data_IF_735926122033
#
_entry.id   IF_735926122033
#
_cell.length_a   1.000
_cell.length_b   1.000
_cell.length_c   1.000
_cell.angle_alpha   90.00
_cell.angle_beta   90.00
_cell.angle_gamma   90.00
#
_symmetry.space_group_name_H-M   'P 1'
#
loop_
_entity.id
_entity.type
_entity.pdbx_description
1 polymer ?
#
# COMPACT_ATOMS: atom_id res chain seq x y z
N UNK A 1 -12.61 76.23 29.28
CA UNK A 1 -12.36 76.43 27.71
C UNK A 1 -11.56 74.71 27.77
N UNK A 2 -12.82 73.34 27.30
CA UNK A 2 -12.09 72.22 27.06
C UNK A 2 -10.92 71.61 28.13
N UNK A 3 -11.39 70.72 27.91
CA UNK A 3 -10.07 69.32 28.83
C UNK A 3 -10.61 68.27 27.53
N UNK A 4 -9.39 68.19 26.41
CA UNK A 4 -9.06 67.52 25.68
C UNK A 4 -8.91 66.27 26.00
N UNK A 5 -9.77 64.91 25.52
CA UNK A 5 -9.83 63.56 26.02
C UNK A 5 -8.96 63.01 24.55
N UNK A 6 -7.78 62.62 25.06
CA UNK A 6 -7.13 62.21 24.13
C UNK A 6 -7.58 60.38 24.39
N UNK A 7 -8.52 60.13 22.71
CA UNK A 7 -8.72 58.65 22.23
C UNK A 7 -7.32 57.69 22.09
N UNK A 8 -6.70 56.60 23.18
CA UNK A 8 -5.75 55.98 22.07
C UNK A 8 -6.46 55.07 21.69
N UNK A 9 -6.47 54.54 19.94
CA UNK A 9 -7.00 53.95 19.36
C UNK A 9 -6.17 52.71 18.95
N UNK A 10 -6.19 51.70 19.66
CA UNK A 10 -5.32 50.68 19.59
C UNK A 10 -5.83 49.79 18.25
N UNK A 11 -4.53 50.39 17.15
CA UNK A 11 -4.90 49.29 16.18
C UNK A 11 -4.38 48.00 16.08
N UNK A 12 -5.67 46.88 16.23
CA UNK A 12 -5.20 45.81 16.10
C UNK A 12 -5.22 45.23 14.88
N UNK A 13 -3.41 44.97 14.63
CA UNK A 13 -3.36 44.47 12.95
C UNK A 13 -3.72 43.52 13.21
N UNK A 14 -4.79 42.87 12.44
CA UNK A 14 -5.28 41.27 12.66
C UNK A 14 -4.01 40.80 11.41
N UNK A 15 -3.30 39.57 12.02
CA UNK A 15 -2.69 38.72 11.80
C UNK A 15 -3.50 38.65 10.00
N UNK A 16 -2.50 37.95 8.42
CA UNK A 16 -2.86 38.01 7.80
C UNK A 16 -3.32 36.68 7.76
N UNK A 17 -4.78 36.12 7.63
CA UNK A 17 -5.47 34.62 7.32
C UNK A 17 -3.64 33.84 7.00
N UNK A 18 -3.41 32.90 7.72
CA UNK A 18 -2.63 31.83 7.79
C UNK A 18 -3.05 31.28 6.11
N UNK A 19 -2.32 31.49 5.14
CA UNK A 19 -2.71 30.89 4.15
C UNK A 19 -2.64 29.26 4.45
N UNK A 20 -3.51 28.64 4.73
CA UNK A 20 -3.74 27.13 4.23
C UNK A 20 -3.43 26.62 2.64
N UNK A 21 -1.98 26.35 2.89
CA UNK A 21 -1.35 25.76 1.37
C UNK A 21 -2.78 24.65 1.54
N UNK A 22 -3.42 24.62 0.02
CA UNK A 22 -4.11 24.17 -0.51
C UNK A 22 -3.22 22.60 -0.29
N UNK A 23 -4.07 22.03 -0.12
CA UNK A 23 -3.79 20.00 0.25
C UNK A 23 -3.84 19.61 -1.16
N UNK A 24 -2.71 18.92 -1.05
CA UNK A 24 -2.67 18.34 -2.69
C UNK A 24 -4.00 17.50 -2.72
N UNK A 25 -4.81 17.94 -4.13
CA UNK A 25 -5.43 16.56 -4.49
C UNK A 25 -5.31 15.26 -4.18
N UNK A 26 -6.67 14.67 -3.77
CA UNK A 26 -6.65 12.82 -4.35
C UNK A 26 -5.78 12.64 -5.71
N UNK A 27 -4.72 11.12 -5.58
CA UNK A 27 -4.37 10.93 -6.52
C UNK A 27 -5.47 10.36 -7.31
N UNK A 28 -5.78 10.52 -8.90
CA UNK A 28 -7.10 10.00 -9.53
C UNK A 28 -6.69 9.09 -10.64
N UNK A 29 -5.70 8.66 -10.88
CA UNK A 29 -4.86 8.21 -11.78
C UNK A 29 -4.87 6.43 -11.80
N UNK A 30 -5.50 6.03 -12.21
CA UNK A 30 -5.70 4.52 -12.38
C UNK A 30 -5.22 4.14 -13.30
N UNK A 31 -4.53 2.41 -13.42
CA UNK A 31 -3.79 1.34 -14.09
C UNK A 31 -4.31 -0.09 -13.47
N UNK A 32 -3.51 -0.82 -14.69
CA UNK A 32 -3.94 -2.18 -14.37
C UNK A 32 -2.50 -3.11 -15.10
N UNK A 33 -2.12 -3.56 -13.76
CA UNK A 33 -1.41 -5.05 -13.94
C UNK A 33 -1.90 -6.12 -13.95
N UNK A 34 -1.77 -6.47 -15.92
CA UNK A 34 -2.43 -7.54 -16.67
C UNK A 34 -1.79 -8.20 -17.21
N UNK A 35 -0.43 -8.29 -17.50
CA UNK A 35 0.39 -9.08 -18.19
C UNK A 35 0.38 -10.76 -17.90
N UNK A 36 0.17 -11.25 -16.64
CA UNK A 36 -0.03 -12.89 -16.27
C UNK A 36 -1.44 -13.42 -16.24
N UNK A 37 -2.51 -13.88 -15.52
CA UNK A 37 -3.66 -14.47 -15.65
C UNK A 37 -4.41 -13.84 -14.69
N UNK A 38 -3.70 -12.40 -13.82
CA UNK A 38 -4.50 -11.60 -12.90
C UNK A 38 -4.48 -9.97 -13.70
N UNK A 39 -5.77 -9.80 -13.55
CA UNK A 39 -6.30 -8.06 -13.61
C UNK A 39 -5.93 -7.41 -12.31
N UNK A 40 -4.93 -6.64 -11.74
CA UNK A 40 -4.76 -5.94 -10.71
C UNK A 40 -4.78 -4.18 -10.63
N UNK A 41 -5.75 -3.70 -10.44
CA UNK A 41 -6.02 -2.37 -10.26
C UNK A 41 -5.35 -1.59 -9.31
N UNK A 42 -5.01 -0.38 -9.84
CA UNK A 42 -3.65 0.63 -9.11
C UNK A 42 -4.55 1.61 -9.41
N UNK A 43 -4.06 2.26 -7.93
CA UNK A 43 -4.68 3.81 -7.70
C UNK A 43 -3.47 4.76 -7.19
N UNK A 44 -3.23 5.73 -7.72
CA UNK A 44 -2.06 7.01 -7.41
C UNK A 44 -2.64 7.17 -5.80
N UNK A 45 -3.99 6.79 -5.46
CA UNK A 45 -4.29 7.77 -4.29
C UNK A 45 -3.93 6.30 -2.65
N UNK A 46 -2.76 6.10 -3.38
CA UNK A 46 -2.24 5.02 -1.79
C UNK A 46 -2.95 3.53 -1.78
N UNK A 47 -4.09 3.29 -2.52
CA UNK A 47 -4.96 2.23 -2.51
C UNK A 47 -4.82 1.22 -4.02
N UNK A 48 -5.07 -0.19 -3.43
CA UNK A 48 -5.46 -1.05 -5.00
C UNK A 48 -6.33 -1.72 -5.02
N UNK A 49 -6.37 -2.65 -6.14
CA UNK A 49 -7.58 -3.58 -6.28
C UNK A 49 -9.07 -3.61 -6.35
N UNK A 50 -9.00 -1.75 -6.64
CA UNK A 50 -10.62 -1.66 -6.85
C UNK A 50 -10.40 -0.76 -7.56
N UNK A 51 -11.44 0.10 -8.11
CA UNK A 51 -11.75 1.44 -8.80
C UNK A 51 -12.30 2.41 -8.19
N UNK A 52 -12.73 2.25 -6.76
CA UNK A 52 -13.76 3.39 -5.94
C UNK A 52 -14.97 2.77 -5.99
N UNK A 53 -15.51 2.01 -6.80
CA UNK A 53 -16.74 1.52 -6.21
C UNK A 53 -17.15 -0.39 -6.22
N UNK A 54 -15.99 -0.98 -6.96
CA UNK A 54 -15.84 -2.60 -7.07
C UNK A 54 -14.48 -2.79 -6.60
N UNK A 55 -14.47 -4.30 -6.40
CA UNK A 55 -13.16 -4.82 -6.41
C UNK A 55 -12.88 -5.25 -8.29
N UNK A 56 -11.34 -5.05 -8.44
CA UNK A 56 -10.61 -5.30 -9.38
C UNK A 56 -9.45 -6.13 -9.68
N UNK A 57 -9.28 -7.12 -8.63
CA UNK A 57 -8.26 -8.47 -8.32
C UNK A 57 -8.64 -9.62 -9.07
N UNK A 58 -9.06 -9.48 -10.45
CA UNK A 58 -9.96 -10.60 -11.49
C UNK A 58 -8.90 -11.72 -11.64
N UNK A 59 -9.21 -12.87 -11.13
CA UNK A 59 -8.20 -13.98 -11.35
C UNK A 59 -9.05 -15.53 -11.54
N UNK A 60 -9.45 -16.53 -12.40
CA UNK A 60 -8.55 -15.82 -13.36
C UNK A 60 -8.92 -14.87 -14.86
N UNK A 61 -8.07 -14.20 -15.08
CA UNK A 61 -8.95 -12.71 -15.52
C UNK A 61 -9.60 -12.62 -16.68
N UNK A 62 -9.36 -13.84 -17.58
CA UNK A 62 -10.16 -14.18 -18.66
C UNK A 62 -11.58 -15.12 -18.72
N UNK A 63 -11.94 -15.54 -17.17
CA UNK A 63 -13.05 -15.90 -16.76
C UNK A 63 -14.56 -14.78 -17.16
N UNK A 64 -15.47 -15.04 -17.67
CA UNK A 64 -16.68 -14.64 -18.44
C UNK A 64 -17.32 -13.98 -17.05
N UNK A 65 -17.55 -13.99 -15.88
CA UNK A 65 -18.31 -13.17 -14.72
C UNK A 65 -17.35 -12.38 -14.54
N UNK A 66 -15.32 -12.26 -14.54
CA UNK A 66 -14.58 -11.17 -14.01
C UNK A 66 -14.70 -11.24 -12.04
N UNK A 67 -14.87 -12.25 -11.48
CA UNK A 67 -15.28 -12.47 -10.21
C UNK A 67 -13.62 -12.01 -9.41
N UNK A 68 -14.07 -10.77 -8.57
CA UNK A 68 -12.89 -10.30 -7.64
C UNK A 68 -12.33 -11.13 -6.58
N UNK A 69 -10.81 -11.57 -6.24
CA UNK A 69 -10.71 -12.67 -5.65
C UNK A 69 -10.03 -11.54 -4.12
N UNK A 70 -10.14 -9.90 -4.25
CA UNK A 70 -9.79 -9.44 -2.87
C UNK A 70 -10.61 -7.47 -3.90
N UNK A 71 -11.37 -7.13 -3.34
CA UNK A 71 -11.67 -5.81 -2.24
C UNK A 71 -10.41 -4.42 -3.21
N UNK A 72 -9.90 -4.44 -1.72
CA UNK A 72 -9.17 -3.27 -1.48
C UNK A 72 -7.85 -3.57 -0.94
N UNK A 73 -7.04 -2.70 -1.09
CA UNK A 73 -5.60 -3.09 0.14
C UNK A 73 -5.07 -1.22 -0.06
N UNK A 74 -4.73 -1.45 1.39
CA UNK A 74 -3.43 -0.33 1.37
C UNK A 74 -2.23 -0.54 1.75
N UNK A 75 -1.23 0.20 2.57
CA UNK A 75 -0.42 0.20 3.56
C UNK A 75 -0.61 1.24 4.40
N UNK A 76 -0.85 1.27 5.83
CA UNK A 76 -1.04 2.22 6.40
C UNK A 76 0.56 2.18 7.72
N UNK A 77 0.93 3.51 8.12
CA UNK A 77 1.53 4.00 9.13
C UNK A 77 1.46 4.59 10.13
N UNK A 78 1.94 4.61 11.34
CA UNK A 78 1.47 5.02 12.29
C UNK A 78 2.36 5.00 13.52
N UNK A 79 2.85 6.27 14.44
CA UNK A 79 3.61 6.10 15.78
C UNK A 79 3.62 7.62 16.36
N UNK A 80 4.78 7.48 17.11
CA UNK A 80 4.63 9.00 18.23
C UNK A 80 5.42 9.75 18.18
N UNK A 81 4.88 11.43 17.83
CA UNK A 81 6.03 12.48 17.42
C UNK A 81 7.03 13.02 18.97
N UNK A 82 7.70 13.84 18.81
CA UNK A 82 8.52 14.15 20.12
C UNK A 82 7.63 14.73 21.00
N UNK A 83 6.37 15.08 20.41
CA UNK A 83 5.13 15.82 21.67
C UNK A 83 4.65 14.80 22.40
N UNK A 84 4.37 13.65 22.05
CA UNK A 84 3.93 12.84 22.54
C UNK A 84 2.25 11.90 21.38
N UNK A 85 2.47 12.88 20.40
CA UNK A 85 1.41 12.73 19.58
C UNK A 85 0.68 11.73 18.85
N UNK A 86 -0.17 11.00 18.75
CA UNK A 86 -0.34 9.93 17.43
C UNK A 86 -0.25 10.61 16.33
N UNK A 87 0.74 10.47 15.18
CA UNK A 87 0.75 10.57 13.38
C UNK A 87 0.67 9.41 13.08
N UNK A 88 -0.26 9.24 12.08
CA UNK A 88 -1.32 8.14 11.75
C UNK A 88 -1.67 8.82 9.83
N UNK A 89 -0.93 7.66 9.17
CA UNK A 89 -1.32 7.49 7.98
C UNK A 89 -2.07 6.55 7.56
N UNK A 90 -3.76 6.84 7.25
CA UNK A 90 -4.48 5.21 7.24
C UNK A 90 -5.23 5.87 6.01
N UNK A 91 -5.88 4.59 4.89
CA UNK A 91 -6.46 4.75 4.04
C UNK A 91 -7.10 3.33 3.55
N UNK A 92 -8.60 3.01 4.06
CA UNK A 92 -9.54 2.16 3.77
C UNK A 92 -9.62 1.82 2.22
N UNK A 93 -10.58 3.16 2.08
CA UNK A 93 -11.15 3.52 1.07
C UNK A 93 -11.31 5.11 0.37
N UNK A 94 -10.60 5.64 -0.18
CA UNK A 94 -10.40 7.18 -0.76
C UNK A 94 -9.47 7.50 -1.12
N UNK A 95 -9.22 8.91 -0.77
CA UNK A 95 -8.49 9.96 -1.00
C UNK A 95 -7.37 10.19 -0.19
N UNK A 96 -6.90 9.68 1.02
CA UNK A 96 -5.97 10.33 1.92
C UNK A 96 -4.82 10.77 1.43
N UNK A 97 -4.05 10.11 0.32
CA UNK A 97 -3.03 10.34 -0.29
C UNK A 97 -2.97 11.58 -1.73
N UNK A 98 -1.91 12.47 -1.63
CA UNK A 98 -1.49 13.22 -2.44
C UNK A 98 -0.61 11.94 -3.73
N UNK A 99 -0.27 12.68 -5.02
CA UNK A 99 0.44 12.33 -5.42
C UNK A 99 1.68 13.10 -5.58
N UNK A 100 2.25 11.84 -6.17
CA UNK A 100 4.07 12.66 -6.58
C UNK A 100 4.94 12.31 -5.03
N UNK A 101 6.42 12.76 -5.68
CA UNK A 101 7.15 13.14 -4.48
C UNK A 101 7.02 14.12 -3.17
N UNK A 102 7.77 14.17 -1.74
CA UNK A 102 7.67 15.34 -1.00
C UNK A 102 9.48 15.87 -1.73
N UNK A 103 9.59 17.12 -1.08
CA UNK A 103 10.47 18.24 -1.32
C UNK A 103 11.79 17.49 -0.11
N UNK A 104 12.93 16.75 -0.65
CA UNK A 104 13.65 16.49 0.23
C UNK A 104 14.42 16.66 1.24
N UNK A 105 14.44 18.38 1.11
CA UNK A 105 14.89 19.54 2.55
C UNK A 105 13.48 19.93 2.87
N UNK A 106 12.58 20.21 2.63
CA UNK A 106 11.35 20.67 3.52
C UNK A 106 10.03 19.69 3.24
N UNK A 107 10.43 18.68 3.30
CA UNK A 107 9.33 17.40 3.21
C UNK A 107 7.67 17.78 3.03
N UNK A 108 7.74 18.93 2.18
CA UNK A 108 6.57 19.64 1.32
C UNK A 108 6.39 19.23 0.13
N UNK A 109 5.26 19.45 -0.61
CA UNK A 109 4.78 19.54 -1.76
C UNK A 109 3.89 20.55 -2.37
N UNK A 110 2.84 20.79 -3.89
CA UNK A 110 2.15 21.55 -3.63
C UNK A 110 1.39 21.12 -4.77
N UNK A 111 -0.40 21.66 -5.09
CA UNK A 111 -1.03 20.92 -5.80
C UNK A 111 -0.82 20.78 -7.47
N UNK A 112 0.15 21.69 -8.27
CA UNK A 112 0.75 21.41 -9.07
C UNK A 112 1.19 20.39 -8.98
N UNK A 113 2.19 19.99 -8.42
CA UNK A 113 3.22 19.04 -8.49
C UNK A 113 2.04 17.43 -8.40
N UNK A 114 1.36 17.27 -7.45
CA UNK A 114 0.40 16.36 -7.10
C UNK A 114 -0.38 16.20 -8.20
N UNK A 115 -0.92 17.28 -8.88
CA UNK A 115 -1.52 17.17 -9.79
C UNK A 115 -0.53 16.46 -11.51
N UNK A 116 0.99 16.92 -11.59
CA UNK A 116 1.59 16.62 -12.59
C UNK A 116 2.19 14.96 -12.13
N UNK A 117 2.27 14.63 -10.76
CA UNK A 117 2.45 13.24 -10.61
C UNK A 117 1.24 12.43 -10.73
N UNK A 118 0.07 12.46 -10.73
CA UNK A 118 -0.77 11.82 -10.77
C UNK A 118 -0.27 10.78 -11.70
N UNK A 119 0.33 10.04 -12.15
CA UNK A 119 0.48 9.45 -13.21
C UNK A 119 1.24 8.06 -12.51
N UNK A 120 1.35 7.11 -13.43
CA UNK A 120 1.91 5.87 -13.56
C UNK A 120 2.96 5.65 -14.21
N UNK A 121 4.02 5.46 -14.35
CA UNK A 121 5.00 5.11 -14.92
C UNK A 121 5.71 3.71 -15.12
N UNK A 122 5.24 2.30 -16.17
CA UNK A 122 4.64 1.29 -16.84
C UNK A 122 5.93 0.97 -17.89
N UNK A 123 6.58 0.27 -17.46
CA UNK A 123 7.81 -0.40 -18.71
C UNK A 123 7.54 -2.33 -19.07
N UNK A 124 7.95 -2.36 -19.81
CA UNK A 124 8.12 -4.00 -20.19
C UNK A 124 9.64 -4.38 -20.14
N UNK A 125 9.80 -6.11 -20.15
CA UNK A 125 10.93 -6.55 -19.79
C UNK A 125 11.35 -6.85 -21.34
N UNK A 126 10.40 -6.72 -22.25
CA UNK A 126 10.49 -6.50 -23.81
C UNK A 126 11.29 -5.30 -23.80
N UNK A 127 10.51 -3.80 -23.99
CA UNK A 127 10.59 -2.68 -23.85
C UNK A 127 12.41 -2.56 -23.57
N UNK A 128 12.71 -3.08 -22.38
CA UNK A 128 13.94 -3.14 -22.02
C UNK A 128 15.00 -3.94 -23.07
N UNK A 129 14.28 -4.93 -23.04
CA UNK A 129 15.22 -5.56 -24.06
C UNK A 129 15.76 -5.56 -25.31
N UNK A 130 14.56 -4.24 -26.12
CA UNK A 130 15.19 -4.03 -27.22
C UNK A 130 15.94 -2.90 -27.12
N UNK A 131 15.34 -1.84 -25.89
CA UNK A 131 16.58 -1.06 -26.00
C UNK A 131 18.27 -1.53 -25.40
N UNK A 132 18.34 -2.38 -24.55
CA UNK A 132 19.54 -3.47 -24.59
C UNK A 132 20.41 -3.54 -26.03
N UNK A 133 19.56 -4.29 -26.10
CA UNK A 133 19.45 -5.16 -28.15
C UNK A 133 20.12 -3.83 -29.04
N UNK A 134 19.60 -2.68 -29.12
CA UNK A 134 20.31 -1.76 -30.00
C UNK A 134 21.94 -1.14 -29.35
N UNK A 135 21.67 -0.87 -27.86
CA UNK A 135 23.19 -0.51 -27.04
C UNK A 135 24.25 -1.33 -27.75
N UNK A 136 23.81 -2.93 -27.43
CA UNK A 136 25.03 -3.99 -27.53
C UNK A 136 25.61 -3.93 -28.04
N UNK A 137 25.60 -3.65 -29.37
CA UNK A 137 26.76 -4.18 -31.07
C UNK A 137 27.78 -3.23 -30.87
N UNK A 138 27.78 -1.88 -30.54
CA UNK A 138 28.61 -1.37 -30.64
C UNK A 138 29.04 0.16 -29.16
N UNK A 139 27.53 0.05 -28.45
CA UNK A 139 27.39 1.08 -27.78
C UNK A 139 26.70 2.31 -28.20
N UNK A 140 26.07 2.41 -29.28
CA UNK A 140 25.22 3.61 -29.52
C UNK A 140 23.62 3.19 -29.99
N UNK A 141 23.18 3.94 -29.53
CA UNK A 141 22.00 3.99 -29.52
C UNK A 141 21.27 4.11 -31.02
N UNK A 142 21.26 3.38 -32.16
CA UNK A 142 20.83 3.36 -33.25
C UNK A 142 19.12 3.95 -33.96
N UNK A 143 18.24 2.84 -32.81
CA UNK A 143 16.99 2.71 -33.31
C UNK A 143 16.10 3.89 -32.39
N UNK A 144 14.72 3.95 -32.49
CA UNK A 144 13.74 4.72 -31.59
C UNK A 144 14.12 4.20 -29.74
N UNK A 145 14.21 4.97 -29.04
CA UNK A 145 14.20 4.34 -27.90
C UNK A 145 12.37 4.66 -27.46
N UNK A 146 12.00 3.34 -26.54
CA UNK A 146 10.84 3.31 -26.70
C UNK A 146 10.68 4.57 -25.42
N UNK A 147 9.60 4.94 -25.40
CA UNK A 147 9.06 5.90 -24.72
C UNK A 147 8.90 5.49 -23.27
N UNK A 148 8.78 4.43 -22.91
CA UNK A 148 8.60 3.98 -21.54
C UNK A 148 9.93 4.21 -21.16
N UNK A 149 11.21 4.16 -21.54
CA UNK A 149 12.11 3.83 -21.05
C UNK A 149 12.66 5.39 -21.47
N UNK A 150 12.57 6.09 -22.40
CA UNK A 150 13.22 7.33 -22.90
C UNK A 150 12.31 8.48 -21.91
N UNK A 151 11.16 8.21 -21.02
CA UNK A 151 10.83 9.19 -20.09
C UNK A 151 10.64 8.40 -18.93
N UNK A 152 11.80 7.30 -18.86
CA UNK A 152 11.63 7.19 -17.12
C UNK A 152 11.75 7.93 -15.84
N UNK A 153 11.19 7.90 -15.28
CA UNK A 153 11.21 9.15 -14.11
C UNK A 153 12.22 9.23 -12.72
N UNK A 154 12.99 8.46 -13.69
CA UNK A 154 14.43 8.58 -13.33
C UNK A 154 15.62 9.79 -12.89
N UNK A 155 16.03 9.79 -11.84
CA UNK A 155 17.14 10.91 -11.59
C UNK A 155 18.28 11.46 -12.49
N UNK A 156 17.91 12.69 -13.36
CA UNK A 156 18.68 13.71 -14.12
C UNK A 156 18.30 13.23 -15.45
N UNK A 157 16.82 12.27 -15.80
CA UNK A 157 16.44 12.20 -17.10
C UNK A 157 16.02 13.47 -17.63
N UNK A 158 17.04 13.89 -18.81
CA UNK A 158 16.91 14.94 -19.73
C UNK A 158 15.43 14.94 -20.81
N UNK A 159 15.11 13.90 -20.44
CA UNK A 159 13.66 13.60 -22.26
C UNK A 159 12.46 13.84 -21.32
N UNK A 160 12.42 14.15 -20.00
CA UNK A 160 11.28 13.83 -18.95
C UNK A 160 10.16 15.17 -18.83
N UNK A 161 11.29 16.09 -18.88
CA UNK A 161 9.99 17.52 -19.11
C UNK A 161 8.85 17.52 -20.42
N UNK A 162 9.96 16.88 -21.79
CA UNK A 162 9.45 17.25 -23.13
C UNK A 162 8.39 16.05 -23.33
N UNK A 163 8.30 15.05 -22.83
CA UNK A 163 7.89 13.61 -22.79
C UNK A 163 6.38 13.76 -21.61
N UNK A 164 6.27 14.22 -20.77
CA UNK A 164 5.17 14.46 -19.76
C UNK A 164 4.83 16.17 -19.25
N UNK A 165 5.95 16.80 -19.72
CA UNK A 165 5.24 18.04 -19.82
C UNK A 165 5.34 18.88 -18.49
N UNK A 166 6.23 18.45 -17.49
CA UNK A 166 6.74 18.75 -16.37
C UNK A 166 7.84 18.67 -15.93
N UNK A 167 8.78 19.72 -15.06
CA UNK A 167 10.09 19.36 -14.64
C UNK A 167 10.37 17.75 -13.93
N UNK A 168 11.54 17.09 -14.10
CA UNK A 168 11.82 16.45 -12.77
C UNK A 168 12.48 17.00 -11.75
N UNK A 169 11.70 16.90 -10.62
CA UNK A 169 12.56 17.37 -9.24
C UNK A 169 14.19 15.99 -9.25
N UNK A 170 15.31 17.02 -8.71
CA UNK A 170 17.00 16.85 -8.51
C UNK A 170 16.27 15.52 -7.04
N UNK A 171 15.98 14.49 -7.22
CA UNK A 171 16.08 13.56 -6.47
C UNK A 171 16.13 11.88 -6.69
N UNK A 172 16.49 11.19 -5.75
CA UNK A 172 16.33 10.01 -6.49
C UNK A 172 14.98 9.37 -6.16
N UNK A 173 14.30 9.01 -7.53
CA UNK A 173 13.19 8.45 -7.47
C UNK A 173 13.09 6.73 -8.45
N UNK A 174 12.69 7.02 -9.24
CA UNK A 174 12.08 5.67 -9.74
C UNK A 174 13.86 4.91 -10.32
N UNK A 175 14.12 3.44 -9.80
CA UNK A 175 15.68 2.84 -10.13
C UNK A 175 15.75 2.66 -11.64
N UNK A 176 17.20 2.55 -11.77
CA UNK A 176 17.78 2.68 -13.15
C UNK A 176 18.99 2.05 -13.38
N UNK A 177 19.81 1.26 -14.26
CA UNK A 177 20.74 0.62 -14.19
C UNK A 177 21.35 2.29 -15.18
N UNK A 178 22.16 2.16 -14.21
CA UNK A 178 23.27 3.41 -14.82
C UNK A 178 24.69 2.83 -15.13
N UNK A 179 25.12 2.63 -16.37
CA UNK A 179 26.13 1.97 -16.99
C UNK A 179 27.27 2.81 -16.73
N UNK A 180 27.21 3.71 -16.85
CA UNK A 180 28.58 4.63 -16.67
C UNK A 180 29.00 5.50 -15.41
N UNK A 181 28.60 4.71 -14.28
CA UNK A 181 28.46 5.12 -12.79
C UNK A 181 28.36 7.13 -12.36
N UNK A 182 27.28 7.86 -13.27
CA UNK A 182 27.42 8.79 -13.28
C UNK A 182 26.44 9.72 -12.42
N UNK A 183 25.55 8.76 -11.85
CA UNK A 183 24.16 8.86 -11.24
C UNK A 183 23.17 9.72 -11.59
N UNK A 184 23.01 9.57 -13.17
CA UNK A 184 22.26 10.52 -13.97
C UNK A 184 21.38 9.11 -14.93
N UNK A 185 20.34 9.64 -15.05
CA UNK A 185 19.69 8.57 -16.09
C UNK A 185 20.10 8.95 -17.53
N UNK A 186 20.61 8.53 -18.40
CA UNK A 186 20.96 8.90 -19.51
C UNK A 186 20.75 7.51 -20.93
N UNK A 187 19.11 7.80 -20.72
CA UNK A 187 19.12 6.41 -22.05
C UNK A 187 19.64 6.45 -23.20
N UNK A 188 20.04 7.62 -23.60
CA UNK A 188 20.83 7.47 -25.06
C UNK A 188 22.24 7.22 -24.82
N UNK A 189 22.82 6.72 -23.81
CA UNK A 189 24.24 6.17 -23.22
C UNK A 189 23.92 4.95 -22.89
N UNK A 190 22.68 4.33 -23.12
CA UNK A 190 22.57 2.78 -22.66
C UNK A 190 21.92 2.52 -21.36
N UNK A 191 21.12 3.97 -20.34
CA UNK A 191 20.82 3.08 -19.39
C UNK A 191 19.70 2.73 -19.55
N UNK A 192 18.89 2.40 -18.42
CA UNK A 192 17.32 1.34 -18.84
C UNK A 192 16.59 1.28 -17.08
N UNK A 193 15.73 1.62 -16.93
CA UNK A 193 14.68 1.19 -15.85
C UNK A 193 15.13 -0.38 -15.15
N UNK A 194 15.50 -0.12 -13.85
CA UNK A 194 15.77 -1.32 -13.18
C UNK A 194 14.74 -2.11 -12.49
N UNK A 195 14.04 -2.65 -13.33
CA UNK A 195 12.89 -3.35 -12.61
C UNK A 195 12.45 -4.88 -12.98
N UNK A 196 11.47 -5.69 -11.71
CA UNK A 196 11.06 -6.59 -12.05
C UNK A 196 10.27 -6.86 -12.96
N UNK A 197 9.78 -7.93 -13.49
CA UNK A 197 8.57 -8.27 -13.96
C UNK A 197 8.59 -8.36 -15.69
N UNK A 198 7.83 -8.54 -16.21
CA UNK A 198 7.55 -9.01 -17.76
C UNK A 198 6.26 -7.22 -18.04
N UNK A 199 5.54 -7.22 -16.97
CA UNK A 199 5.14 -5.94 -16.89
C UNK A 199 5.14 -5.27 -15.26
N UNK A 200 5.90 -3.98 -15.38
CA UNK A 200 6.34 -3.62 -14.07
C UNK A 200 5.59 -1.77 -14.44
N UNK A 201 5.08 -1.47 -12.67
CA UNK A 201 4.49 -0.01 -12.76
C UNK A 201 5.27 0.71 -11.27
N UNK A 202 5.37 1.60 -11.81
CA UNK A 202 6.34 2.42 -10.86
C UNK A 202 5.56 3.52 -10.49
N UNK A 203 5.15 3.98 -9.78
CA UNK A 203 4.23 5.84 -9.22
C UNK A 203 4.94 5.82 -7.85
N UNK A 204 4.56 7.27 -7.08
CA UNK A 204 4.52 7.84 -5.80
C UNK A 204 4.07 8.58 -5.57
N UNK A 205 3.20 8.73 -3.97
CA UNK A 205 2.23 9.08 -3.34
C UNK A 205 2.73 9.72 -1.94
N UNK A 206 2.60 10.64 -1.62
CA UNK A 206 3.10 10.81 -0.08
C UNK A 206 1.63 11.65 0.69
N UNK A 207 1.86 11.86 1.62
CA UNK A 207 0.88 12.48 2.93
C UNK A 207 0.40 14.22 2.69
N UNK A 208 0.75 14.79 1.68
CA UNK A 208 0.46 15.79 1.74
C UNK A 208 1.43 16.68 2.08
N UNK A 209 2.86 15.99 3.07
CA UNK A 209 3.75 16.70 3.60
C UNK A 209 3.65 17.50 4.94
N UNK A 210 2.28 17.32 5.35
CA UNK A 210 2.11 18.20 6.32
C UNK A 210 1.28 17.00 7.80
N UNK A 211 1.68 15.86 8.17
CA UNK A 211 0.41 15.44 8.80
C UNK A 211 2.23 14.39 9.35
N UNK A 212 2.41 13.08 8.65
CA UNK A 212 4.03 12.47 9.12
C UNK A 212 4.94 12.80 8.28
N UNK A 213 4.77 13.62 6.96
CA UNK A 213 5.73 13.92 6.07
C UNK A 213 6.34 12.48 5.53
N UNK A 214 5.58 11.57 4.98
CA UNK A 214 5.86 10.63 4.26
C UNK A 214 5.62 10.46 3.02
N UNK A 215 7.04 9.93 2.09
CA UNK A 215 6.72 9.69 1.08
C UNK A 215 6.81 8.18 0.79
N UNK A 216 6.04 7.63 -0.24
CA UNK A 216 5.80 6.39 -0.68
C UNK A 216 6.21 5.86 -2.03
N UNK A 217 7.42 5.53 -2.28
CA UNK A 217 7.25 5.15 -4.17
C UNK A 217 7.24 3.67 -4.06
N UNK A 218 6.39 3.24 -4.83
CA UNK A 218 5.78 1.50 -5.08
C UNK A 218 5.90 1.06 -6.16
N UNK A 219 6.02 -0.04 -6.05
CA UNK A 219 6.07 -0.58 -7.68
C UNK A 219 5.02 -1.98 -7.37
N UNK A 220 4.93 -2.09 -8.79
CA UNK A 220 3.90 -3.74 -8.71
C UNK A 220 4.48 -3.88 -10.36
N UNK A 221 4.74 -5.57 -9.94
CA UNK A 221 4.90 -6.56 -11.38
C UNK A 221 4.57 -7.72 -11.18
N UNK A 222 4.58 -8.02 -12.26
CA UNK A 222 3.87 -9.66 -12.19
C UNK A 222 4.36 -10.14 -14.14
N UNK A 223 5.02 -11.74 -14.01
CA UNK A 223 5.99 -12.24 -14.51
C UNK A 223 4.54 -13.12 -16.08
N UNK A 224 4.79 -13.11 -16.98
CA UNK A 224 3.96 -13.98 -17.85
C UNK A 224 4.84 -15.60 -17.52
N UNK A 225 4.17 -16.37 -17.18
CA UNK A 225 4.87 -17.65 -17.13
C UNK A 225 4.08 -19.26 -17.46
N UNK A 226 5.05 -20.25 -17.81
CA UNK A 226 4.47 -21.41 -18.24
C UNK A 226 3.73 -22.36 -16.87
N UNK A 227 4.42 -22.19 -15.55
CA UNK A 227 4.26 -22.37 -14.17
C UNK A 227 2.96 -21.45 -13.74
N UNK A 228 2.28 -22.16 -13.63
CA UNK A 228 0.51 -21.22 -12.57
C UNK A 228 0.98 -20.60 -11.58
N UNK A 229 1.77 -21.23 -10.51
CA UNK A 229 2.05 -20.55 -9.33
C UNK A 229 2.61 -19.04 -9.89
N UNK A 230 3.41 -19.06 -11.09
CA UNK A 230 3.91 -17.61 -11.19
C UNK A 230 2.97 -16.84 -11.91
N UNK A 231 2.51 -17.20 -13.01
CA UNK A 231 1.60 -17.18 -13.53
C UNK A 231 0.28 -16.50 -13.13
N UNK A 232 0.14 -16.80 -11.74
CA UNK A 232 -1.31 -16.35 -10.89
C UNK A 232 -1.34 -15.50 -10.05
N UNK A 233 0.66 -14.96 -9.73
CA UNK A 233 1.03 -14.47 -8.83
C UNK A 233 1.69 -12.73 -8.96
N UNK A 234 1.12 -11.93 -8.46
CA UNK A 234 1.21 -10.28 -8.60
C UNK A 234 2.35 -9.95 -7.41
N UNK A 235 3.84 -9.15 -7.45
CA UNK A 235 3.92 -8.94 -6.95
C UNK A 235 4.27 -7.20 -6.39
N UNK A 236 4.05 -6.56 -5.03
CA UNK A 236 3.97 -5.22 -4.91
C UNK A 236 5.10 -4.69 -4.14
N UNK A 237 6.13 -3.69 -4.34
CA UNK A 237 7.03 -3.44 -3.68
C UNK A 237 6.74 -1.95 -2.96
N UNK A 238 7.05 -1.39 -1.82
CA UNK A 238 7.52 -0.22 -0.87
C UNK A 238 8.28 0.64 -0.35
N UNK A 239 8.54 1.84 -0.72
CA UNK A 239 9.65 2.39 -0.25
C UNK A 239 8.90 3.64 0.33
N UNK A 240 9.34 3.46 1.66
CA UNK A 240 8.77 4.56 2.42
C UNK A 240 10.14 5.58 3.15
N UNK A 241 9.93 6.58 2.88
CA UNK A 241 11.34 7.86 2.94
C UNK A 241 10.28 8.61 3.80
N UNK A 242 11.10 9.25 4.92
CA UNK A 242 10.60 9.94 6.24
C UNK A 242 11.41 10.94 6.07
N UNK A 243 10.40 12.06 5.51
CA UNK A 243 10.70 13.40 5.46
C UNK A 243 10.30 14.26 6.67
N UNK A 244 9.53 13.71 7.88
CA UNK A 244 9.47 14.43 8.78
C UNK A 244 10.74 14.99 9.77
N UNK A 245 10.48 15.96 10.35
CA UNK A 245 11.61 17.13 10.85
C UNK A 245 12.25 16.25 12.38
N UNK A 246 11.43 15.46 13.25
CA UNK A 246 11.52 14.91 14.16
C UNK A 246 11.19 13.31 14.05
N UNK A 247 12.07 12.65 15.19
CA UNK A 247 11.65 11.32 15.18
C UNK A 247 10.25 10.71 15.17
N UNK A 248 10.03 9.94 14.81
CA UNK A 248 8.38 8.93 15.34
C UNK A 248 9.11 7.62 15.85
N UNK A 249 8.39 7.69 16.91
CA UNK A 249 8.72 6.18 18.13
C UNK A 249 7.64 5.65 18.10
N UNK A 250 7.99 4.57 18.74
CA UNK A 250 6.57 3.41 18.42
C UNK A 250 6.37 3.11 17.07
N UNK A 251 6.96 3.40 16.04
CA UNK A 251 6.07 3.30 14.63
C UNK A 251 6.22 1.87 14.30
N UNK A 252 4.66 1.65 13.80
CA UNK A 252 4.01 0.33 12.98
C UNK A 252 3.84 0.88 11.68
N UNK A 253 4.19 -0.16 10.52
CA UNK A 253 3.72 0.16 9.46
C UNK A 253 3.00 -1.46 9.44
N UNK A 254 1.66 -1.36 8.49
CA UNK A 254 0.67 -2.32 8.06
C UNK A 254 0.16 -2.42 6.77
N UNK A 255 0.34 -3.43 6.48
CA UNK A 255 -0.60 -4.12 5.06
C UNK A 255 -2.00 -4.47 5.50
N UNK A 256 -2.84 -3.52 5.34
CA UNK A 256 -4.61 -3.29 5.30
C UNK A 256 -4.71 -3.95 4.06
N UNK A 257 -5.70 -5.35 3.72
CA UNK A 257 -6.69 -6.08 3.33
C UNK A 257 -8.04 -5.56 3.32
N UNK A 258 -8.95 -5.48 2.33
CA UNK A 258 -10.14 -6.02 2.46
C UNK A 258 -10.08 -7.23 1.39
N UNK A 259 -10.25 -8.14 1.95
CA UNK A 259 -10.66 -9.67 1.13
C UNK A 259 -12.52 -9.55 0.86
N UNK A 260 -12.75 -9.69 -0.63
CA UNK A 260 -13.98 -10.05 -1.05
C UNK A 260 -13.23 -11.32 -2.05
N UNK A 261 -13.33 -12.64 -1.50
CA UNK A 261 -13.19 -13.41 -2.16
C UNK A 261 -14.16 -14.24 -2.74
N UNK A 262 -14.87 -12.80 -4.23
CA UNK A 262 -15.78 -13.64 -4.72
C UNK A 262 -16.99 -13.00 -3.41
N UNK A 263 -17.93 -13.64 -3.14
CA UNK A 263 -18.68 -13.36 -2.13
C UNK A 263 -18.41 -12.73 -0.59
N UNK A 264 -18.04 -11.79 -0.21
CA UNK A 264 -17.49 -11.19 0.80
C UNK A 264 -18.52 -11.97 2.02
N UNK A 265 -19.72 -12.39 2.04
CA UNK A 265 -20.36 -13.24 3.01
C UNK A 265 -19.54 -14.23 3.47
N UNK A 266 -19.42 -14.85 2.75
CA UNK A 266 -18.78 -16.12 3.14
C UNK A 266 -17.08 -16.56 3.25
N UNK A 267 -16.19 -15.09 3.67
CA UNK A 267 -15.20 -14.99 3.72
C UNK A 267 -14.59 -15.31 5.08
N UNK A 268 -13.48 -16.14 5.41
CA UNK A 268 -12.94 -16.48 6.44
C UNK A 268 -11.51 -16.30 6.37
N UNK A 269 -11.02 -15.82 7.08
CA UNK A 269 -9.14 -15.58 7.02
C UNK A 269 -8.54 -16.52 8.12
N UNK A 270 -6.94 -16.67 7.84
CA UNK A 270 -6.21 -16.80 8.55
C UNK A 270 -5.21 -16.03 8.62
N UNK A 271 -4.10 -16.75 9.31
CA UNK A 271 -2.37 -16.29 8.85
C UNK A 271 -1.19 -17.48 9.25
N UNK A 272 -0.69 -17.39 8.92
CA UNK A 272 0.76 -18.40 9.41
C UNK A 272 2.00 -17.34 9.48
N UNK A 273 2.13 -17.07 10.79
CA UNK A 273 3.25 -16.26 11.18
C UNK A 273 4.59 -16.23 10.84
N UNK A 274 5.10 -18.17 10.74
CA UNK A 274 6.07 -18.67 10.73
C UNK A 274 6.48 -18.69 8.99
N UNK A 275 5.73 -18.02 8.12
CA UNK A 275 6.00 -17.73 6.91
C UNK A 275 5.83 -16.39 6.26
N UNK A 276 5.02 -15.41 7.04
CA UNK A 276 4.35 -14.56 7.20
C UNK A 276 3.56 -14.09 5.94
N UNK A 277 2.88 -14.66 6.31
CA UNK A 277 1.88 -14.84 4.88
C UNK A 277 0.13 -14.82 5.70
N UNK A 278 -0.79 -13.94 5.40
CA UNK A 278 -1.97 -14.27 5.89
C UNK A 278 -3.15 -14.36 4.19
N UNK A 279 -4.00 -15.34 4.66
CA UNK A 279 -5.51 -15.92 3.49
C UNK A 279 -6.50 -15.68 4.25
N UNK A 280 -6.99 -15.45 3.02
CA UNK A 280 -8.62 -15.57 2.69
C UNK A 280 -9.10 -17.10 2.09
N UNK A 281 -10.10 -17.47 2.55
CA UNK A 281 -10.66 -19.22 2.20
C UNK A 281 -12.38 -18.82 2.32
N UNK A 282 -13.29 -19.82 1.80
CA UNK A 282 -14.53 -20.03 2.15
C UNK A 282 -14.80 -20.09 2.96
N UNK A 283 -16.08 -20.05 3.48
CA UNK A 283 -16.98 -20.16 4.83
C UNK A 283 -17.32 -21.90 4.52
N UNK A 284 -17.75 -21.83 3.46
CA UNK A 284 -18.38 -22.99 2.97
C UNK A 284 -18.08 -23.78 1.82
N UNK A 285 -18.82 -24.76 1.30
CA UNK A 285 -18.45 -25.52 -0.04
C UNK A 285 -18.97 -24.86 -1.40
N UNK A 286 -19.56 -23.86 -1.38
CA UNK A 286 -20.33 -23.05 -2.30
C UNK A 286 -19.89 -21.32 -1.85
N UNK A 287 -18.82 -21.15 -2.86
CA UNK A 287 -18.82 -19.46 -3.05
C UNK A 287 -20.36 -18.55 -4.15
N UNK A 288 -21.42 -18.33 -3.18
CA UNK A 288 -22.77 -17.71 -3.86
C UNK A 288 -22.22 -16.67 -4.20
N UNK A 289 -23.30 -15.83 -5.38
CA UNK A 289 -23.39 -14.48 -5.64
C UNK A 289 -23.84 -13.79 -4.40
N UNK A 290 -23.67 -12.65 -4.07
CA UNK A 290 -24.02 -11.68 -3.16
C UNK A 290 -23.99 -10.49 -3.98
N UNK A 291 -24.70 -9.06 -3.27
CA UNK A 291 -25.54 -8.28 -3.86
C UNK A 291 -24.68 -7.47 -4.56
N UNK A 292 -24.65 -7.60 -5.66
CA UNK A 292 -23.50 -7.23 -6.96
C UNK A 292 -22.52 -7.40 -7.08
N UNK A 293 -22.19 -8.58 -6.66
CA UNK A 293 -21.07 -9.12 -6.39
C UNK A 293 -21.11 -10.91 -6.88
N UNK A 294 -20.12 -11.51 -8.18
CA UNK A 294 -20.21 -12.97 -8.27
C UNK A 294 -19.66 -13.68 -7.27
N UNK A 295 -19.98 -14.59 -6.67
CA UNK A 295 -18.70 -15.73 -6.37
C UNK A 295 -18.47 -16.56 -7.46
N UNK A 296 -17.14 -17.26 -6.88
CA UNK A 296 -16.65 -18.56 -7.64
C UNK A 296 -17.42 -19.83 -7.67
N UNK A 297 -18.49 -19.45 -7.04
CA UNK A 297 -19.45 -21.00 -7.12
C UNK A 297 -18.75 -22.25 -6.79
N UNK A 298 -18.58 -23.40 -7.40
CA UNK A 298 -18.47 -24.38 -6.97
C UNK A 298 -16.84 -24.69 -6.68
N UNK A 299 -15.85 -23.58 -7.94
CA UNK A 299 -14.25 -23.75 -8.00
C UNK A 299 -13.97 -22.91 -6.59
N UNK A 300 -14.25 -22.95 -5.67
CA UNK A 300 -13.55 -22.39 -4.85
C UNK A 300 -11.83 -22.28 -4.35
N UNK A 301 -11.37 -20.80 -4.57
CA UNK A 301 -10.32 -20.42 -4.35
C UNK A 301 -9.66 -20.34 -2.97
N UNK A 302 -8.57 -20.28 -2.66
CA UNK A 302 -7.88 -19.30 -1.75
C UNK A 302 -6.80 -18.67 -2.26
N UNK A 303 -6.86 -17.44 -1.40
CA UNK A 303 -5.99 -16.31 -2.04
C UNK A 303 -4.71 -16.41 -0.33
N UNK A 304 -3.50 -15.90 -1.16
CA UNK A 304 -2.58 -15.55 -0.09
C UNK A 304 -1.68 -15.03 -0.29
N UNK A 305 -1.31 -13.64 1.03
CA UNK A 305 -1.11 -12.92 1.15
C UNK A 305 0.03 -12.87 1.81
N UNK A 306 1.77 -12.93 1.47
CA UNK A 306 2.72 -12.82 1.28
C UNK A 306 3.77 -12.25 1.51
N UNK A 307 4.36 -12.12 2.98
CA UNK A 307 5.40 -11.11 2.47
C UNK A 307 7.03 -11.35 2.19
N UNK A 308 7.43 -11.04 1.45
CA UNK A 308 8.68 -11.36 1.04
C UNK A 308 9.31 -11.01 1.72
N UNK A 309 9.62 -9.54 1.82
CA UNK A 309 10.09 -8.30 2.46
C UNK A 309 9.50 -7.54 3.43
N UNK A 310 9.68 -8.19 4.46
CA UNK A 310 9.47 -7.67 5.94
C UNK A 310 9.68 -5.98 6.12
N UNK A 311 9.06 -5.46 6.54
CA UNK A 311 9.32 -3.75 6.94
C UNK A 311 10.80 -3.67 7.50
N UNK A 312 11.87 -3.34 6.19
CA UNK A 312 13.02 -3.40 6.86
C UNK A 312 13.91 -2.40 6.33
N UNK A 313 15.67 -1.79 6.75
CA UNK A 313 16.30 -1.27 6.26
C UNK A 313 17.08 -1.58 4.64
N UNK A 314 17.12 -0.71 3.78
CA UNK A 314 17.87 -0.74 2.20
C UNK A 314 18.99 -1.51 2.99
N UNK A 315 19.79 -1.81 4.39
CA UNK A 315 20.67 -2.70 4.55
C UNK A 315 20.73 -3.78 5.02
N UNK A 316 19.52 -4.42 4.78
CA UNK A 316 18.95 -5.76 5.94
C UNK A 316 18.38 -5.95 7.23
N UNK A 317 17.96 -4.80 7.65
CA UNK A 317 17.79 -4.80 9.00
C UNK A 317 16.32 -4.81 9.34
N UNK A 318 15.67 -6.03 9.67
CA UNK A 318 14.26 -6.36 8.90
C UNK A 318 14.03 -5.81 10.64
N UNK A 319 12.08 -5.70 10.49
CA UNK A 319 11.38 -5.67 11.94
C UNK A 319 10.71 -7.14 11.83
N UNK A 320 10.47 -7.77 12.90
CA UNK A 320 9.61 -9.27 12.67
C UNK A 320 7.58 -8.40 12.77
N UNK A 321 7.05 -9.69 12.08
CA UNK A 321 5.51 -9.26 12.41
C UNK A 321 5.33 -9.55 13.82
N UNK A 322 5.08 -8.20 13.96
CA UNK A 322 4.26 -7.93 15.36
C UNK A 322 2.91 -8.11 15.98
N UNK A 323 1.75 -8.35 15.01
CA UNK A 323 0.51 -8.42 14.97
C UNK A 323 0.20 -8.67 13.56
N UNK A 324 -0.67 -9.96 13.60
CA UNK A 324 -1.79 -9.94 12.76
C UNK A 324 -3.26 -9.76 13.01
N UNK A 325 -3.55 -8.98 13.01
CA UNK A 325 -5.25 -8.62 13.49
C UNK A 325 -6.18 -8.60 12.39
N UNK A 326 -7.35 -8.11 12.60
CA UNK A 326 -8.61 -7.95 11.55
C UNK A 326 -9.97 -7.27 12.52
N UNK A 327 -10.75 -6.97 11.49
CA UNK A 327 -11.73 -6.51 12.16
C UNK A 327 -13.08 -6.63 11.25
N UNK A 328 -14.36 -6.74 11.44
CA UNK A 328 -15.57 -7.11 10.82
C UNK A 328 -15.92 -5.19 9.75
N UNK A 329 -16.75 -5.96 8.90
CA UNK A 329 -17.24 -4.49 8.79
C UNK A 329 -18.44 -3.88 9.81
N UNK A 330 -18.66 -2.98 10.11
CA UNK A 330 -19.59 -2.72 10.82
C UNK A 330 -20.83 -3.27 11.26
N UNK A 331 -21.50 -3.76 10.20
CA UNK A 331 -22.95 -4.52 9.85
C UNK A 331 -22.84 -6.02 10.36
N UNK A 332 -21.51 -6.56 10.33
CA UNK A 332 -21.20 -8.09 11.10
C UNK A 332 -20.65 -8.13 11.97
N UNK A 333 -20.07 -6.73 12.45
CA UNK A 333 -19.63 -6.91 13.89
C UNK A 333 -20.24 -7.69 14.89
N UNK A 334 -20.15 -8.49 15.57
CA UNK A 334 -20.32 -9.03 17.14
C UNK A 334 -20.41 -8.09 17.71
N UNK A 335 -19.29 -7.13 18.21
CA UNK A 335 -19.57 -6.37 19.52
C UNK A 335 -18.95 -4.81 18.51
N UNK A 336 -19.45 -3.91 19.25
CA UNK A 336 -19.09 -2.99 18.70
C UNK A 336 -17.61 -2.60 18.74
N UNK A 337 -16.72 -3.12 19.55
CA UNK A 337 -15.83 -2.70 19.89
C UNK A 337 -14.47 -3.59 18.08
N UNK A 338 -14.92 -4.40 18.23
CA UNK A 338 -14.61 -5.34 16.88
C UNK A 338 -14.94 -4.42 15.39
N UNK A 339 -15.36 -3.38 15.33
CA UNK A 339 -16.28 -3.04 13.45
C UNK A 339 -15.11 -2.30 13.16
N UNK A 340 -15.20 -1.11 12.19
CA UNK A 340 -14.80 -0.66 11.52
C UNK A 340 -14.09 0.73 11.91
N UNK A 341 -12.96 0.44 11.80
CA UNK A 341 -11.89 2.04 12.73
C UNK A 341 -12.32 3.39 12.42
N UNK A 342 -12.72 4.02 13.58
CA UNK A 342 -12.99 5.90 12.69
C UNK A 342 -11.98 6.97 13.16
N UNK A 343 -11.58 6.90 13.65
CA UNK A 343 -10.19 7.71 14.54
C UNK A 343 -8.83 6.99 14.97
N UNK A 344 -7.96 8.17 14.19
CA UNK A 344 -6.33 7.97 14.02
C UNK A 344 -6.20 6.91 15.21
N UNK A 345 -6.71 6.52 16.33
CA UNK A 345 -6.52 5.63 17.53
C UNK A 345 -7.21 4.35 17.23
N UNK A 346 -7.67 3.98 16.59
CA UNK A 346 -8.97 3.02 16.32
C UNK A 346 -7.51 2.20 15.29
N UNK A 347 -7.28 2.84 14.16
CA UNK A 347 -6.04 1.95 13.06
C UNK A 347 -5.01 1.95 14.16
N UNK A 348 -4.79 2.63 14.73
CA UNK A 348 -3.22 2.57 15.79
C UNK A 348 -3.69 1.25 16.79
N UNK A 349 -4.66 1.14 17.25
CA UNK A 349 -4.98 -0.12 18.41
C UNK A 349 -5.01 -1.61 17.33
N UNK A 350 -5.08 -1.23 16.34
CA UNK A 350 -5.13 -2.34 14.88
C UNK A 350 -4.07 -3.07 15.46
N UNK A 351 -3.56 -1.96 14.35
CA UNK A 351 -1.92 -2.27 14.50
C UNK A 351 -0.80 -2.66 15.33
N UNK A 352 -1.66 -2.25 16.63
CA UNK A 352 -0.49 -2.39 17.92
C UNK A 352 -1.68 -3.90 18.41
N UNK A 353 -2.16 -4.57 18.08
CA UNK A 353 -2.73 -5.72 18.63
C UNK A 353 -3.67 -5.39 19.53
N UNK A 354 -4.81 -4.76 19.20
CA UNK A 354 -6.02 -4.11 19.88
C UNK A 354 -6.89 -3.96 19.38
N UNK A 355 -8.12 -4.17 19.65
CA UNK A 355 -9.33 -3.55 19.31
C UNK A 355 -9.42 -2.09 20.07
N UNK A 356 -11.14 -1.51 19.30
CA UNK A 356 -11.70 0.08 19.30
C UNK A 356 -11.27 0.74 20.85
N UNK A 357 -11.92 -0.69 21.38
CA UNK A 357 -11.74 -0.03 22.81
C UNK A 357 -10.59 -0.60 23.95
N UNK A 358 -9.92 -0.68 23.10
CA UNK A 358 -8.54 -0.61 23.88
C UNK A 358 -7.84 -2.17 24.11
N UNK A 359 -8.95 -2.76 24.27
CA UNK A 359 -8.30 -4.69 24.68
C UNK A 359 -7.77 -5.57 23.74
N UNK A 360 -6.56 -5.76 24.15
CA UNK A 360 -5.72 -6.54 23.26
C UNK A 360 -6.45 -7.73 22.77
N UNK A 361 -6.25 -8.40 21.69
CA UNK A 361 -6.75 -9.33 20.88
C UNK A 361 -6.04 -10.66 22.37
N UNK A 362 -6.88 -11.64 22.48
CA UNK A 362 -6.80 -12.80 23.40
C UNK A 362 -6.82 -14.16 22.07
N UNK A 363 -6.05 -14.99 22.85
CA UNK A 363 -6.55 -16.35 21.82
C UNK A 363 -7.72 -16.82 21.85
N UNK A 364 -7.86 -17.93 21.08
CA UNK A 364 -9.73 -18.45 21.17
C UNK A 364 -10.53 -17.32 20.97
N UNK A 365 -11.83 -18.39 20.37
CA UNK A 365 -13.07 -17.45 19.90
C UNK A 365 -12.79 -16.78 18.68
N UNK A 366 -13.62 -15.49 19.00
CA UNK A 366 -12.96 -14.63 17.56
C UNK A 366 -11.81 -13.55 17.88
N UNK A 367 -11.19 -13.81 19.35
CA UNK A 367 -9.79 -12.87 19.86
C UNK A 367 -10.37 -11.77 20.11
N UNK A 368 -11.79 -11.74 20.47
CA UNK A 368 -12.09 -10.80 21.64
C UNK A 368 -12.54 -10.70 22.77
N UNK A 369 -11.39 -11.24 23.96
CA UNK A 369 -12.43 -11.73 25.68
C UNK A 369 -11.57 -10.47 26.20
N UNK A 370 -12.52 -9.65 26.61
CA UNK A 370 -12.39 -8.54 28.03
C UNK A 370 -11.57 -9.53 29.24
N UNK A 371 -10.27 -8.89 29.45
CA UNK A 371 -9.21 -9.22 30.92
C UNK A 371 -8.26 -10.36 30.32
N UNK A 372 -8.06 -11.34 28.84
CA UNK A 372 -7.64 -11.76 28.68
C UNK A 372 -5.88 -11.47 28.45
N UNK A 373 -4.71 -12.44 28.44
CA UNK A 373 -3.77 -11.78 28.11
C UNK A 373 -3.85 -11.12 26.54
N UNK A 374 -2.74 -10.25 25.91
CA UNK A 374 -2.81 -10.24 24.59
C UNK A 374 -2.39 -11.53 23.87
N UNK A 375 -2.83 -11.61 22.71
CA UNK A 375 -2.09 -12.52 21.75
C UNK A 375 -1.76 -12.14 20.57
N UNK A 376 -0.34 -12.11 19.58
CA UNK A 376 -0.22 -11.40 18.55
C UNK A 376 -1.12 -11.73 16.97
N UNK A 377 -1.62 -13.05 16.82
CA UNK A 377 -1.82 -13.36 15.92
C UNK A 377 -2.74 -14.06 15.79
N UNK A 378 -4.22 -13.48 15.07
CA UNK A 378 -5.65 -13.77 15.23
C UNK A 378 -5.21 -15.29 14.10
N UNK A 379 -6.31 -16.36 14.51
CA UNK A 379 -6.34 -17.51 13.70
C UNK A 379 -5.16 -17.95 13.25
N UNK A 380 -4.50 -18.41 13.92
CA UNK A 380 -3.02 -18.83 13.34
C UNK A 380 -2.65 -20.48 13.13
N UNK A 381 -3.56 -21.11 14.05
CA UNK A 381 -3.96 -22.34 13.98
C UNK A 381 -3.17 -23.02 15.19
N UNK A 382 -2.12 -22.12 15.74
CA UNK A 382 -2.14 -22.25 17.85
C UNK A 382 -3.24 -23.46 18.43
N UNK A 383 -3.17 -23.88 19.79
CA UNK A 383 -3.65 -25.11 20.07
C UNK A 383 -4.68 -24.17 20.87
N UNK A 384 -6.14 -24.63 20.59
CA UNK A 384 -7.08 -23.88 21.94
C UNK A 384 -7.80 -25.46 22.38
N UNK A 385 -7.33 -25.50 23.51
CA UNK A 385 -8.14 -26.80 24.05
C UNK A 385 -8.23 -28.21 23.44
N UNK A 386 -6.86 -28.15 22.07
CA UNK A 386 -6.77 -29.39 21.74
C UNK A 386 -7.05 -29.40 20.24
N UNK A 387 -7.47 -28.28 19.70
CA UNK A 387 -8.26 -28.02 18.50
C UNK A 387 -7.24 -26.82 17.83
N UNK A 388 -6.82 -26.91 16.38
CA UNK A 388 -6.18 -25.49 15.88
C UNK A 388 -7.00 -24.27 15.93
N UNK A 389 -6.70 -23.40 16.63
CA UNK A 389 -7.05 -22.07 16.14
C UNK A 389 -7.55 -21.07 14.98
N UNK A 390 -8.70 -21.72 14.34
CA UNK A 390 -9.01 -20.79 12.73
C UNK A 390 -10.84 -20.42 12.92
N UNK A 391 -11.20 -19.67 12.66
CA UNK A 391 -12.32 -19.31 12.52
C UNK A 391 -13.07 -20.33 12.18
N UNK A 392 -13.37 -21.73 11.51
CA UNK A 392 -14.26 -22.77 11.63
C UNK A 392 -13.96 -23.49 12.96
N UNK A 393 -13.13 -23.84 13.72
CA UNK A 393 -12.84 -24.39 15.26
C UNK A 393 -13.52 -23.47 16.30
N UNK A 394 -13.83 -22.12 15.91
CA UNK A 394 -13.82 -20.81 16.79
C UNK A 394 -15.06 -21.00 16.61
N UNK A 395 -15.99 -21.33 15.58
CA UNK A 395 -17.26 -21.24 15.33
C UNK A 395 -18.13 -19.92 14.94
N UNK A 396 -17.19 -19.52 14.30
CA UNK A 396 -17.33 -17.85 13.54
C UNK A 396 -18.20 -17.89 12.48
N UNK A 397 -19.05 -17.03 12.19
CA UNK A 397 -20.03 -16.77 11.17
C UNK A 397 -19.23 -16.12 10.40
N UNK A 398 -19.10 -16.96 8.88
CA UNK A 398 -18.38 -16.02 7.84
C UNK A 398 -19.52 -14.84 7.24
N UNK A 399 -18.11 -13.93 6.99
CA UNK A 399 -18.49 -12.67 6.73
C UNK A 399 -17.58 -11.34 6.05
N UNK A 400 -17.63 -10.49 6.30
CA UNK A 400 -16.75 -9.41 5.94
C UNK A 400 -15.76 -8.96 6.68
N UNK A 401 -14.13 -9.13 6.52
CA UNK A 401 -13.30 -9.07 7.08
C UNK A 401 -12.12 -8.67 6.40
N UNK A 402 -11.37 -7.50 7.24
CA UNK A 402 -10.30 -6.55 7.10
C UNK A 402 -9.27 -6.96 7.43
N UNK A 403 -7.68 -6.99 7.11
CA UNK A 403 -7.01 -8.18 7.60
C UNK A 403 -6.07 -6.91 8.03
N UNK A 404 -5.12 -6.99 8.73
CA UNK A 404 -4.07 -6.14 9.17
C UNK A 404 -2.85 -7.15 9.85
N UNK A 405 -1.50 -6.95 8.78
CA UNK A 405 -0.14 -7.79 9.12
C UNK A 405 0.90 -6.46 9.40
N UNK A 406 1.19 -6.14 10.59
CA UNK A 406 1.45 -5.31 11.22
C UNK A 406 3.32 -5.82 11.55
N UNK A 407 3.95 -4.46 11.31
CA UNK A 407 5.94 -4.69 11.27
C UNK A 407 6.14 -3.61 12.01
N UNK A 408 6.78 -3.65 13.49
CA UNK A 408 7.51 -2.94 14.20
C UNK A 408 7.36 -3.35 15.59
N UNK A 409 7.48 -2.43 16.85
CA UNK A 409 7.74 -1.39 16.28
C UNK A 409 9.34 -0.53 15.56
N UNK A 410 9.05 0.24 15.69
CA UNK A 410 10.53 0.99 15.31
C UNK A 410 10.46 2.06 15.23
N UNK A 411 11.90 3.04 15.76
CA UNK A 411 11.74 4.58 15.51
C UNK A 411 12.08 5.11 14.12
N UNK A 412 11.62 5.73 13.60
CA UNK A 412 11.76 6.59 11.93
C UNK A 412 12.56 8.12 12.10
N UNK A 413 13.84 8.28 12.20
CA UNK A 413 14.71 9.51 11.99
C UNK A 413 14.52 10.19 11.08
N UNK A 414 14.24 11.33 10.82
CA UNK A 414 14.53 12.33 9.64
C UNK A 414 15.25 11.67 8.88
N UNK A 415 15.21 11.49 7.57
CA UNK A 415 15.97 10.73 6.26
C UNK A 415 15.68 9.33 6.26
N UNK A 416 14.95 8.64 7.34
CA UNK A 416 15.65 7.07 7.15
C UNK A 416 14.28 6.41 6.01
N UNK A 417 14.92 5.76 5.63
CA UNK A 417 14.08 4.76 4.49
C UNK A 417 13.72 3.36 4.89
N UNK A 418 12.99 2.84 4.62
CA UNK A 418 12.41 1.57 4.78
C UNK A 418 11.94 1.12 3.78
N UNK A 419 12.14 -0.53 3.33
CA UNK A 419 11.20 -0.95 2.58
C UNK A 419 10.59 -2.02 3.36
N UNK A 420 9.42 -2.74 1.79
CA UNK A 420 8.30 -3.81 2.04
C UNK A 420 7.88 -4.31 1.39
N UNK A 421 7.74 -5.63 0.95
CA UNK A 421 7.13 -6.44 -0.23
C UNK A 421 6.54 -7.37 0.18
N UNK A 422 5.68 -7.73 -0.78
CA UNK A 422 4.58 -8.91 -0.51
C UNK A 422 4.49 -9.64 -2.12
N UNK A 423 3.69 -10.66 -1.98
CA UNK A 423 3.05 -11.30 -2.99
C UNK A 423 1.85 -11.48 -2.67
N UNK A 424 0.47 -11.62 -3.76
CA UNK A 424 -0.50 -12.23 -3.77
C UNK A 424 -0.60 -13.62 -4.21
N UNK A 425 -0.61 -14.81 -3.93
CA UNK A 425 -0.59 -16.05 -4.15
C UNK A 425 -1.83 -16.67 -4.53
N UNK A 426 -2.38 -17.32 -5.71
CA UNK A 426 -3.39 -18.30 -6.02
C UNK A 426 -3.32 -19.79 -5.69
N UNK A 427 -4.52 -20.04 -5.28
CA UNK A 427 -4.77 -21.45 -4.89
C UNK A 427 -5.84 -21.81 -5.73
N UNK A 428 -6.61 -22.05 -6.88
CA UNK A 428 -7.48 -22.04 -7.87
C UNK A 428 -8.43 -23.34 -6.70
N UNK A 429 -8.11 -24.35 -5.61
CA UNK A 429 -8.82 -25.35 -5.38
C UNK A 429 -8.93 -25.38 -3.79
N UNK A 430 -9.78 -24.58 -2.71
CA UNK A 430 -9.37 -25.03 -1.17
C UNK A 430 -9.82 -26.69 -0.91
N UNK A 431 -8.97 -26.93 -0.55
CA UNK A 431 -8.75 -28.35 -0.13
C UNK A 431 -8.79 -28.75 1.19
#
# INVERSE_FOLDING_TARGET
MKRLLLLLFVLFLAAPPTLLFAQCPAGTAQTDLSVNNVLARLKNSGDIWWDGNTGTYIIPKEEPDQTSALFAGAVWLGGIDGGGTLRMLSQTYGTGFGSGPLNPITGTTNPTDCNNWDKFFQTTSGSIQLHRDDYSPDGVIDGPIPTSIRGWPARGNQFFADIHGFELPDQDLAPFFDRNENGLYEPDLGDFPLVKGDQSIWWVYNDGGNDVGLEIQANAFAYTSDDAYIDNTTFYEYKFIYRGDTPLTDTYMALWVDPDLGCYLDDFIGCDPENLMAFVYNGDDFDEDCVGINGYESDIPMLGIKVIKPFMTPAGDSTDLAYFTYYFNGFDAPFPATADPAVDLDYYNYMTGRWLDGTPFSQGGIGYEPGQPGYPYAFDGSDVDGEPWTECTAGAVPGDRRLIMSFGPVTLNPGDVREFAFAVLWQPHQT
#
